data_IF_488990134131
#
_entry.id   IF_488990134131
#
_cell.length_a   1.000
_cell.length_b   1.000
_cell.length_c   1.000
_cell.angle_alpha   90.00
_cell.angle_beta   90.00
_cell.angle_gamma   90.00
#
_symmetry.space_group_name_H-M   'P 1'
#
loop_
_entity.id
_entity.type
_entity.pdbx_description
1 polymer ?
#
# COMPACT_ATOMS: atom_id res chain seq x y z
N UNK A 1 40.28 -4.04 12.20
CA UNK A 1 39.12 -2.89 11.14
C UNK A 1 38.40 -2.25 12.16
N UNK A 2 37.66 -1.63 12.08
CA UNK A 2 36.36 -1.13 12.80
C UNK A 2 35.25 -1.66 12.66
N UNK A 3 34.44 -2.08 13.86
CA UNK A 3 33.54 -2.54 13.79
C UNK A 3 32.32 -1.47 13.12
N UNK A 4 31.77 -2.09 12.12
CA UNK A 4 30.48 -1.68 10.78
C UNK A 4 29.66 -0.66 11.48
N UNK A 5 29.50 0.16 11.45
CA UNK A 5 28.49 0.92 11.85
C UNK A 5 27.43 0.51 11.42
N UNK A 6 26.12 0.97 12.35
CA UNK A 6 24.44 0.23 11.92
C UNK A 6 24.15 0.54 10.62
N UNK A 7 23.67 0.19 10.07
CA UNK A 7 22.82 0.34 8.71
C UNK A 7 21.56 1.27 8.83
N UNK A 8 20.69 1.14 9.36
CA UNK A 8 20.10 2.38 10.34
C UNK A 8 20.09 2.76 11.30
N UNK A 9 19.44 4.05 11.65
CA UNK A 9 19.40 4.88 13.16
C UNK A 9 17.80 5.61 12.91
N UNK A 10 17.62 5.36 13.78
CA UNK A 10 16.10 6.29 14.13
C UNK A 10 16.19 7.74 14.37
N UNK A 11 16.14 8.92 13.58
CA UNK A 11 16.12 10.11 13.71
C UNK A 11 14.63 10.56 13.69
N UNK A 12 14.22 11.19 14.63
CA UNK A 12 12.72 11.40 14.86
C UNK A 12 11.58 10.46 15.15
N UNK A 13 12.10 9.19 15.36
CA UNK A 13 11.20 8.32 14.67
C UNK A 13 10.98 7.40 13.71
N UNK A 14 12.25 7.91 12.53
CA UNK A 14 11.67 7.41 11.20
C UNK A 14 13.05 6.83 11.33
N UNK A 15 13.21 5.34 10.74
CA UNK A 15 14.31 4.61 10.69
C UNK A 15 14.55 5.72 8.84
N UNK A 16 16.41 5.89 8.84
CA UNK A 16 16.87 6.38 7.69
C UNK A 16 18.08 5.83 7.84
N UNK A 17 19.03 6.14 6.62
CA UNK A 17 19.96 5.15 6.56
C UNK A 17 21.16 5.88 6.67
N UNK A 18 22.00 5.44 7.72
CA UNK A 18 22.73 5.91 8.68
C UNK A 18 23.55 6.57 7.80
N UNK A 19 24.13 7.77 8.29
CA UNK A 19 25.20 8.21 7.63
C UNK A 19 26.58 8.09 7.76
N UNK A 20 26.57 7.63 9.04
CA UNK A 20 28.27 6.99 9.24
C UNK A 20 28.05 5.16 8.21
N UNK A 21 27.11 4.77 8.41
CA UNK A 21 26.68 3.42 7.50
C UNK A 21 27.88 4.00 5.68
N UNK A 22 26.75 4.48 5.31
CA UNK A 22 27.05 5.23 4.07
C UNK A 22 28.19 5.27 3.36
N UNK A 23 28.76 6.59 4.60
CA UNK A 23 30.40 6.73 4.12
C UNK A 23 31.02 5.44 4.68
N UNK A 24 30.86 4.83 5.93
CA UNK A 24 31.55 3.73 5.93
C UNK A 24 31.74 2.67 4.36
N UNK A 25 30.95 2.47 4.08
CA UNK A 25 30.70 1.53 2.54
C UNK A 25 31.00 2.46 1.30
N UNK A 26 30.89 3.58 1.50
CA UNK A 26 31.57 4.82 0.28
C UNK A 26 33.17 4.45 0.23
N UNK A 27 33.76 4.48 1.86
CA UNK A 27 35.39 4.44 1.83
C UNK A 27 35.78 2.97 1.84
N UNK A 28 34.52 1.64 2.16
CA UNK A 28 35.32 0.12 1.58
C UNK A 28 34.98 0.05 -0.17
N UNK A 29 34.07 0.61 -0.59
CA UNK A 29 33.76 1.06 -1.92
C UNK A 29 35.30 1.60 -2.84
N UNK A 30 35.70 2.44 -2.65
CA UNK A 30 36.97 3.29 -2.62
C UNK A 30 38.41 2.43 -2.11
N UNK A 31 38.32 1.65 -0.99
CA UNK A 31 39.63 0.83 -0.90
C UNK A 31 39.22 -0.60 -2.23
N UNK A 32 38.20 -0.98 -2.45
CA UNK A 32 38.20 -2.49 -3.29
C UNK A 32 38.01 -1.98 -4.78
N UNK A 33 37.94 -0.31 -4.95
CA UNK A 33 37.90 0.29 -6.40
C UNK A 33 39.37 0.52 -7.41
N UNK A 34 40.29 0.40 -6.30
CA UNK A 34 41.99 0.63 -6.77
C UNK A 34 41.81 1.67 -7.48
N UNK A 35 43.15 2.06 -7.35
CA UNK A 35 43.87 3.79 -7.73
C UNK A 35 43.09 4.40 -9.17
N UNK A 36 42.16 3.69 -10.12
CA UNK A 36 42.31 4.03 -11.46
C UNK A 36 39.89 4.08 -11.44
N UNK A 37 39.63 3.84 -10.34
CA UNK A 37 38.02 3.77 -10.48
C UNK A 37 37.70 4.87 -9.83
N UNK A 38 36.84 5.72 -10.34
CA UNK A 38 35.79 6.74 -9.89
C UNK A 38 34.60 6.16 -8.75
N UNK A 39 34.87 6.88 -7.44
CA UNK A 39 33.70 5.61 -6.65
C UNK A 39 32.74 6.55 -7.17
N UNK A 40 31.61 5.42 -6.68
CA UNK A 40 30.30 5.33 -7.68
C UNK A 40 29.31 5.58 -6.23
N UNK A 41 28.62 6.78 -6.25
CA UNK A 41 27.56 7.60 -5.48
C UNK A 41 26.76 6.29 -4.91
N UNK A 42 26.36 6.17 -3.97
CA UNK A 42 25.92 5.13 -3.03
C UNK A 42 24.22 5.26 -3.21
N UNK A 43 23.66 5.92 -3.55
CA UNK A 43 22.00 6.48 -3.46
C UNK A 43 21.74 6.54 -4.59
N UNK A 44 22.16 6.91 -6.01
CA UNK A 44 21.52 7.29 -7.29
C UNK A 44 22.39 6.86 -8.47
N UNK A 45 21.50 6.14 -9.57
CA UNK A 45 21.56 6.05 -11.02
C UNK A 45 21.80 7.18 -11.43
N UNK A 46 22.76 7.55 -11.96
CA UNK A 46 22.49 8.97 -12.86
C UNK A 46 22.42 8.65 -14.47
N UNK A 47 21.84 7.73 -14.82
CA UNK A 47 21.54 7.06 -16.34
C UNK A 47 20.67 5.76 -15.71
N UNK A 48 19.41 6.33 -16.56
CA UNK A 48 19.10 5.45 -17.26
C UNK A 48 19.10 3.74 -18.14
N UNK A 49 20.06 4.11 -18.17
CA UNK A 49 20.96 2.90 -18.87
C UNK A 49 21.80 1.95 -17.73
N UNK A 50 21.78 2.46 -16.31
CA UNK A 50 22.25 1.81 -15.47
C UNK A 50 20.79 1.83 -14.29
N UNK A 51 19.98 1.84 -14.79
CA UNK A 51 18.94 1.63 -13.76
C UNK A 51 18.88 -0.01 -13.57
N UNK A 52 18.93 -0.16 -12.30
CA UNK A 52 18.58 -1.58 -12.20
C UNK A 52 17.42 -2.36 -12.05
N UNK A 53 17.21 -3.54 -12.39
CA UNK A 53 15.37 -4.04 -12.99
C UNK A 53 14.94 -4.21 -11.89
N UNK A 54 13.84 -3.54 -11.72
CA UNK A 54 12.66 -3.80 -11.00
C UNK A 54 12.60 -5.45 -11.08
N UNK A 55 12.43 -6.22 -10.18
CA UNK A 55 11.83 -7.55 -9.81
C UNK A 55 10.56 -7.32 -9.01
N UNK A 56 9.56 -8.50 -9.48
CA UNK A 56 8.67 -8.46 -8.69
C UNK A 56 8.77 -10.11 -7.87
N UNK A 57 9.51 -10.58 -7.91
CA UNK A 57 10.04 -11.95 -6.99
C UNK A 57 11.54 -12.52 -7.45
N UNK A 58 11.93 -13.31 -6.32
CA UNK A 58 13.24 -14.14 -6.46
C UNK A 58 13.30 -14.56 -7.96
N UNK A 59 12.62 -15.58 -8.13
CA UNK A 59 12.33 -16.34 -9.20
C UNK A 59 12.75 -15.28 -10.47
N UNK A 60 12.14 -14.29 -10.35
CA UNK A 60 12.10 -13.31 -12.00
C UNK A 60 13.60 -13.26 -11.71
N UNK A 61 14.05 -12.75 -10.76
CA UNK A 61 15.52 -12.44 -10.92
C UNK A 61 16.36 -13.53 -11.36
N UNK A 62 16.59 -14.68 -10.58
CA UNK A 62 16.93 -15.57 -11.06
C UNK A 62 17.11 -15.82 -12.19
N UNK A 63 15.86 -15.98 -12.98
CA UNK A 63 15.49 -16.09 -14.57
C UNK A 63 16.12 -14.99 -14.97
N UNK A 64 16.27 -13.84 -14.67
CA UNK A 64 16.78 -12.63 -15.51
C UNK A 64 18.48 -12.89 -15.28
N UNK A 65 18.84 -13.10 -14.50
CA UNK A 65 20.31 -13.54 -14.08
C UNK A 65 20.91 -14.92 -14.96
N UNK A 66 19.53 -15.86 -15.41
CA UNK A 66 20.49 -17.16 -15.65
C UNK A 66 20.30 -16.68 -17.80
N UNK A 67 19.44 -15.66 -18.21
CA UNK A 67 19.43 -15.49 -19.46
C UNK A 67 20.44 -14.66 -19.73
N UNK A 68 20.56 -13.59 -18.77
CA UNK A 68 21.93 -12.58 -19.32
C UNK A 68 23.69 -13.30 -18.93
N UNK A 69 23.35 -14.26 -18.14
CA UNK A 69 24.70 -15.36 -18.14
C UNK A 69 25.66 -14.21 -17.28
N UNK A 70 24.80 -13.72 -16.60
CA UNK A 70 25.78 -12.51 -15.35
C UNK A 70 24.76 -11.93 -14.14
N UNK A 71 25.71 -12.17 -12.91
CA UNK A 71 24.65 -11.95 -12.24
C UNK A 71 24.04 -10.00 -12.07
N UNK A 72 23.54 -9.80 -11.64
CA UNK A 72 22.47 -8.28 -11.57
C UNK A 72 22.42 -8.08 -10.51
N UNK A 73 22.83 -7.03 -9.79
CA UNK A 73 23.11 -6.91 -8.34
C UNK A 73 21.57 -6.16 -8.17
N UNK A 74 21.31 -6.56 -6.95
CA UNK A 74 19.47 -5.97 -6.82
C UNK A 74 19.46 -4.49 -6.45
N UNK A 75 18.60 -4.13 -6.25
CA UNK A 75 18.27 -2.43 -5.94
C UNK A 75 18.34 -2.36 -4.61
N UNK A 76 18.88 -0.99 -3.87
CA UNK A 76 19.30 -0.96 -2.48
C UNK A 76 17.81 -1.66 -1.73
N UNK A 77 16.67 -1.12 -2.18
CA UNK A 77 15.34 -0.80 -1.75
C UNK A 77 15.04 -2.19 -1.70
N UNK A 78 15.24 -3.29 -3.04
CA UNK A 78 14.99 -4.66 -2.94
C UNK A 78 15.86 -5.49 -1.87
N UNK A 79 17.23 -4.96 -1.95
CA UNK A 79 18.29 -5.83 -0.87
C UNK A 79 17.68 -5.37 0.67
N UNK A 80 17.31 -4.20 1.57
CA UNK A 80 17.04 -3.63 2.48
C UNK A 80 15.63 -4.56 2.67
N UNK A 81 14.98 -4.66 2.17
CA UNK A 81 13.46 -5.62 1.88
C UNK A 81 13.75 -7.07 1.93
N UNK A 82 14.69 -7.75 1.54
CA UNK A 82 14.79 -8.98 2.02
C UNK A 82 15.57 -9.20 3.18
N UNK A 83 16.23 -8.40 3.16
CA UNK A 83 17.25 -8.42 4.93
C UNK A 83 16.12 -8.27 5.73
N UNK A 84 15.11 -7.14 6.18
CA UNK A 84 14.00 -6.97 6.52
C UNK A 84 13.06 -8.23 7.02
N UNK A 85 12.93 -8.87 5.79
CA UNK A 85 11.85 -10.14 5.58
C UNK A 85 12.62 -10.99 6.50
N UNK A 86 14.12 -11.11 6.50
CA UNK A 86 14.77 -12.73 7.15
C UNK A 86 14.93 -12.06 8.79
N UNK A 87 14.39 -10.88 9.41
CA UNK A 87 14.55 -10.92 10.48
C UNK A 87 13.47 -11.44 11.25
N UNK A 88 13.95 -12.94 12.24
CA UNK A 88 12.68 -13.47 13.04
C UNK A 88 11.88 -12.73 13.42
N UNK A 89 11.87 -11.30 13.87
CA UNK A 89 11.00 -10.49 14.91
C UNK A 89 9.31 -10.58 13.73
N UNK A 90 9.98 -9.88 12.98
CA UNK A 90 8.51 -10.05 11.80
C UNK A 90 8.10 -11.10 11.33
N UNK A 91 8.94 -12.47 10.78
CA UNK A 91 8.27 -13.72 10.66
C UNK A 91 7.73 -13.88 11.91
N UNK A 92 8.36 -14.25 12.89
CA UNK A 92 7.33 -14.36 14.05
C UNK A 92 5.71 -14.11 14.70
N UNK A 93 5.76 -12.58 14.22
CA UNK A 93 5.06 -12.01 14.51
C UNK A 93 3.93 -12.07 13.31
N UNK A 94 4.50 -12.67 12.06
CA UNK A 94 3.21 -13.05 11.41
C UNK A 94 2.64 -14.47 11.33
N UNK A 95 3.84 -15.21 12.35
CA UNK A 95 3.37 -16.33 12.32
C UNK A 95 4.19 -17.53 11.28
N UNK A 96 5.03 -16.94 10.35
CA UNK A 96 5.39 -18.00 9.83
C UNK A 96 7.13 -17.98 10.23
N UNK A 97 7.81 -18.52 9.62
CA UNK A 97 9.49 -19.12 9.66
C UNK A 97 9.81 -17.88 8.81
N UNK A 98 11.23 -17.50 8.63
CA UNK A 98 11.97 -16.53 8.11
C UNK A 98 11.93 -16.50 6.53
N UNK A 99 12.20 -18.00 6.25
CA UNK A 99 12.19 -18.39 4.82
C UNK A 99 10.83 -18.61 3.90
N UNK A 100 10.01 -19.09 4.74
CA UNK A 100 8.06 -19.06 4.12
C UNK A 100 7.64 -18.08 3.97
N UNK A 101 8.27 -16.84 4.50
CA UNK A 101 7.83 -15.73 4.31
C UNK A 101 8.04 -14.67 3.52
N UNK A 102 9.52 -15.11 3.13
CA UNK A 102 9.77 -14.42 1.78
C UNK A 102 8.85 -15.28 0.57
N UNK A 103 9.12 -16.50 0.93
CA UNK A 103 8.26 -17.40 -0.45
C UNK A 103 7.11 -17.13 -0.59
N UNK A 104 6.20 -17.39 0.65
CA UNK A 104 4.92 -16.70 0.30
C UNK A 104 4.10 -15.55 -0.04
N UNK A 105 4.77 -14.62 1.24
CA UNK A 105 4.82 -12.88 0.26
C UNK A 105 5.08 -12.23 -0.55
N UNK A 106 6.27 -12.87 -1.55
CA UNK A 106 6.97 -12.96 -2.85
C UNK A 106 5.92 -13.76 -3.95
N UNK A 107 5.39 -14.46 -3.87
CA UNK A 107 4.46 -15.08 -4.31
C UNK A 107 2.69 -14.41 -4.44
N UNK A 108 2.30 -13.75 -3.40
CA UNK A 108 1.09 -12.71 -3.27
C UNK A 108 1.99 -11.32 -4.13
N UNK A 109 2.87 -10.94 -4.06
CA UNK A 109 3.24 -9.54 -4.63
C UNK A 109 3.46 -9.64 -5.54
N UNK A 110 4.24 -11.05 -6.56
CA UNK A 110 4.26 -11.79 -7.91
C UNK A 110 2.26 -11.62 -8.15
N UNK A 111 1.62 -12.31 -7.70
CA UNK A 111 0.13 -12.11 -7.84
C UNK A 111 -0.79 -10.79 -8.56
N UNK A 112 0.15 -9.70 -7.89
CA UNK A 112 -0.31 -8.87 -7.85
C UNK A 112 0.16 -7.73 -8.83
N UNK A 113 1.60 -8.05 -9.31
CA UNK A 113 2.67 -7.16 -9.86
C UNK A 113 2.91 -6.05 -8.98
N UNK A 114 3.17 -6.75 -7.69
CA UNK A 114 3.70 -5.66 -6.88
C UNK A 114 5.35 -5.97 -6.54
N UNK A 115 6.00 -4.83 -6.92
CA UNK A 115 8.05 -4.91 -6.73
C UNK A 115 8.00 -5.56 -5.29
N UNK A 116 8.71 -5.93 -4.96
CA UNK A 116 9.76 -6.68 -3.71
C UNK A 116 9.82 -5.66 -2.64
N UNK A 117 10.71 -4.52 -3.60
CA UNK A 117 10.64 -3.41 -3.26
C UNK A 117 10.24 -2.48 -2.31
N UNK A 118 9.22 -2.76 -2.66
CA UNK A 118 8.03 -1.94 -1.89
C UNK A 118 7.59 -2.41 -0.33
N UNK A 119 8.32 -4.01 -0.23
CA UNK A 119 7.57 -4.36 0.92
C UNK A 119 8.00 -3.84 2.13
N UNK A 120 9.11 -2.75 2.04
CA UNK A 120 9.58 -1.98 3.60
C UNK A 120 8.64 -1.01 3.25
N UNK A 121 7.32 -0.29 2.31
CA UNK A 121 6.85 0.64 3.13
C UNK A 121 5.29 -0.25 3.78
N UNK A 122 5.11 -1.32 3.20
CA UNK A 122 4.09 -2.12 3.65
C UNK A 122 3.68 -2.35 4.77
N UNK A 123 5.51 -2.28 5.51
CA UNK A 123 5.64 -2.36 7.03
C UNK A 123 5.24 -1.51 7.56
N UNK A 124 5.10 0.11 7.22
CA UNK A 124 5.12 0.89 8.09
C UNK A 124 3.45 0.90 8.18
N UNK A 125 3.12 -0.33 7.62
CA UNK A 125 1.28 -0.29 7.81
C UNK A 125 1.59 -0.96 9.56
N UNK A 126 3.01 -1.54 9.72
CA UNK A 126 2.13 -1.96 11.39
C UNK A 126 2.89 -0.72 12.58
N UNK A 127 3.48 1.05 11.84
CA UNK A 127 2.95 1.82 12.99
C UNK A 127 1.57 2.33 13.24
N UNK A 128 0.09 1.86 12.68
CA UNK A 128 -1.12 2.47 12.62
C UNK A 128 -1.58 1.18 13.93
N UNK A 129 -2.07 1.77 14.69
CA UNK A 129 -2.75 0.82 15.53
C UNK A 129 -4.04 0.88 14.94
N UNK A 130 -4.62 0.85 13.71
CA UNK A 130 -5.73 0.07 12.72
C UNK A 130 -5.77 0.81 11.60
N UNK A 131 -5.91 -0.28 10.75
CA UNK A 131 -6.03 0.11 9.41
C UNK A 131 -7.64 0.28 9.28
N UNK A 132 -7.97 1.00 8.60
CA UNK A 132 -9.67 1.29 8.54
C UNK A 132 -10.37 1.74 7.11
N UNK A 133 -10.96 0.69 6.87
CA UNK A 133 -11.49 0.72 5.49
C UNK A 133 -13.03 0.80 5.42
N UNK A 134 -13.22 2.43 5.00
CA UNK A 134 -14.62 3.33 4.81
C UNK A 134 -15.27 2.90 3.60
N UNK A 135 -16.26 1.64 3.51
CA UNK A 135 -16.63 1.69 1.81
C UNK A 135 -18.60 2.14 1.81
N UNK A 136 -18.47 2.98 0.87
CA UNK A 136 -19.61 3.14 0.28
C UNK A 136 -20.73 2.22 0.00
N UNK A 137 -21.65 2.46 0.03
CA UNK A 137 -22.46 1.33 0.27
C UNK A 137 -23.80 1.89 -0.47
N UNK A 138 -23.99 2.99 -0.54
CA UNK A 138 -24.96 3.86 -1.42
C UNK A 138 -25.03 3.20 -2.77
N UNK A 139 -26.70 3.66 -3.22
CA UNK A 139 -27.76 2.94 -3.84
C UNK A 139 -26.27 3.00 -5.42
N UNK A 140 -25.49 3.56 -5.88
CA UNK A 140 -25.03 3.93 -6.76
C UNK A 140 -23.97 2.87 -7.12
N UNK A 141 -23.65 2.28 -5.88
CA UNK A 141 -22.72 1.33 -5.83
C UNK A 141 -23.03 0.07 -6.78
N UNK A 142 -24.46 -0.42 -6.95
CA UNK A 142 -25.27 -1.41 -7.80
C UNK A 142 -24.94 -1.09 -9.45
N UNK A 143 -24.25 0.04 -10.15
CA UNK A 143 -24.23 0.49 -10.93
C UNK A 143 -23.29 -0.57 -11.47
N UNK A 144 -23.01 -0.85 -12.28
CA UNK A 144 -21.89 -1.32 -13.01
C UNK A 144 -20.46 -0.43 -13.41
N UNK A 145 -19.37 -1.59 -13.27
CA UNK A 145 -18.13 -1.01 -13.49
C UNK A 145 -17.42 -1.36 -14.82
N UNK A 146 -16.81 -0.87 -15.02
CA UNK A 146 -15.49 -1.51 -16.51
C UNK A 146 -14.82 -2.41 -16.09
N UNK A 147 -15.00 -2.75 -14.85
CA UNK A 147 -13.77 -3.78 -14.46
C UNK A 147 -14.74 -5.52 -14.46
N UNK A 148 -14.36 -6.81 -15.28
CA UNK A 148 -14.89 -7.80 -15.07
C UNK A 148 -14.43 -8.53 -14.18
N UNK A 149 -15.21 -9.19 -13.38
CA UNK A 149 -15.23 -9.89 -12.35
C UNK A 149 -13.33 -11.54 -12.78
N UNK A 150 -13.08 -11.50 -11.62
CA UNK A 150 -11.31 -11.90 -12.48
C UNK A 150 -11.91 -13.81 -12.81
N UNK A 151 -12.41 -14.86 -12.03
CA UNK A 151 -13.01 -15.81 -12.09
C UNK A 151 -14.12 -15.72 -13.29
N UNK A 152 -15.27 -15.37 -13.14
CA UNK A 152 -16.02 -15.37 -14.26
C UNK A 152 -16.05 -14.63 -15.72
N UNK A 153 -15.66 -14.00 -15.55
CA UNK A 153 -15.06 -13.32 -16.87
C UNK A 153 -16.07 -12.38 -17.04
N UNK A 154 -17.36 -12.42 -15.95
CA UNK A 154 -18.56 -11.53 -16.61
C UNK A 154 -18.60 -9.60 -15.85
N UNK A 155 -19.32 -8.47 -16.42
CA UNK A 155 -19.17 -7.52 -16.01
C UNK A 155 -19.53 -7.78 -14.47
N UNK A 156 -18.89 -6.50 -13.73
CA UNK A 156 -19.48 -6.74 -12.54
C UNK A 156 -20.02 -5.03 -11.66
N UNK A 157 -20.61 -5.07 -10.62
CA UNK A 157 -21.26 -3.77 -10.17
C UNK A 157 -20.08 -3.27 -9.81
N UNK A 158 -20.22 -1.92 -8.83
CA UNK A 158 -18.84 -1.27 -8.55
C UNK A 158 -18.98 -1.56 -6.97
N UNK A 159 -19.77 -2.12 -6.36
CA UNK A 159 -20.66 -3.18 -4.87
C UNK A 159 -19.45 -4.37 -4.97
N UNK A 160 -19.24 -5.21 -5.78
CA UNK A 160 -18.34 -6.26 -6.34
C UNK A 160 -16.93 -6.11 -6.47
N UNK A 161 -16.62 -5.22 -7.32
CA UNK A 161 -15.39 -4.88 -7.28
C UNK A 161 -15.04 -4.15 -5.93
N UNK A 162 -15.48 -2.85 -4.96
CA UNK A 162 -15.27 -2.40 -3.67
C UNK A 162 -14.87 -3.77 -2.99
N UNK A 163 -15.89 -4.87 -2.74
CA UNK A 163 -15.55 -6.33 -2.19
C UNK A 163 -14.41 -6.90 -2.39
N UNK A 164 -14.17 -7.25 -3.85
CA UNK A 164 -12.98 -7.94 -4.34
C UNK A 164 -11.42 -7.24 -4.01
N UNK A 165 -11.63 -5.60 -4.34
CA UNK A 165 -10.78 -4.97 -3.58
C UNK A 165 -10.04 -5.20 -2.35
N UNK A 166 -11.52 -5.18 -1.56
CA UNK A 166 -11.23 -5.42 0.07
C UNK A 166 -10.71 -6.45 0.22
N UNK A 167 -11.00 -7.17 -0.43
CA UNK A 167 -10.71 -8.79 -0.10
C UNK A 167 -9.06 -9.08 -0.62
N UNK A 168 -8.27 -8.84 -1.51
CA UNK A 168 -7.17 -8.45 -1.98
C UNK A 168 -6.20 -7.84 -1.26
N UNK A 169 -6.47 -6.41 -0.76
CA UNK A 169 -5.88 -5.68 0.57
C UNK A 169 -5.74 -6.72 2.06
N UNK A 170 -6.59 -7.08 2.21
CA UNK A 170 -6.78 -7.91 3.05
C UNK A 170 -6.08 -9.30 2.94
N UNK A 171 -5.44 -9.83 1.58
CA UNK A 171 -4.92 -10.66 1.66
C UNK A 171 -3.25 -10.51 1.60
N UNK A 172 -2.62 -9.60 0.90
CA UNK A 172 -1.79 -8.52 1.45
C UNK A 172 -1.22 -8.09 2.63
N UNK A 173 -2.25 -7.54 3.06
CA UNK A 173 -2.21 -7.37 4.86
C UNK A 173 -1.43 -8.34 5.77
N UNK A 174 -2.35 -9.64 5.60
CA UNK A 174 -2.33 -10.83 5.79
C UNK A 174 -0.89 -10.85 6.11
N UNK A 175 0.04 -10.71 5.30
CA UNK A 175 1.46 -11.43 5.43
C UNK A 175 2.25 -10.31 5.98
N UNK A 176 2.01 -8.90 6.20
CA UNK A 176 2.55 -7.63 7.19
C UNK A 176 2.31 -7.36 8.58
N UNK A 177 2.79 -7.50 9.58
CA UNK A 177 2.70 -6.44 11.13
C UNK A 177 1.29 -6.18 11.26
N UNK A 178 0.20 -5.80 11.70
CA UNK A 178 -0.71 -4.67 11.92
C UNK A 178 -1.26 -5.55 13.34
N UNK A 179 -2.27 -4.38 13.76
CA UNK A 179 -2.90 -4.73 15.02
C UNK A 179 -4.18 -4.78 14.88
N UNK A 180 -5.24 -4.04 13.56
CA UNK A 180 -6.23 -4.61 13.81
C UNK A 180 -6.73 -4.22 12.55
N UNK A 181 -7.82 -5.04 11.64
CA UNK A 181 -8.30 -4.08 10.29
C UNK A 181 -10.03 -3.76 10.47
N UNK A 182 -10.73 -2.71 10.57
CA UNK A 182 -11.76 -2.07 10.38
C UNK A 182 -12.33 -1.92 9.13
N UNK A 183 -13.34 -2.57 9.18
CA UNK A 183 -13.91 -2.59 7.72
C UNK A 183 -15.57 -1.84 8.06
N UNK A 184 -16.46 -0.59 7.75
CA UNK A 184 -17.18 0.18 7.94
C UNK A 184 -17.74 0.67 6.77
N UNK A 185 -19.30 0.91 6.95
CA UNK A 185 -19.83 1.70 5.79
C UNK A 185 -20.62 2.67 6.16
N UNK A 186 -20.75 3.20 4.82
CA UNK A 186 -21.49 4.83 5.16
C UNK A 186 -22.69 4.93 5.77
N UNK A 187 -23.86 3.73 5.05
CA UNK A 187 -25.21 3.94 5.69
C UNK A 187 -25.74 3.16 6.36
N UNK A 188 -24.21 2.52 7.16
CA UNK A 188 -24.55 1.56 8.63
C UNK A 188 -23.97 1.73 9.59
N UNK A 189 -24.50 1.47 10.56
CA UNK A 189 -23.73 0.74 11.72
C UNK A 189 -22.84 -0.36 12.26
N UNK A 190 -23.03 -1.54 11.05
CA UNK A 190 -21.86 -2.44 11.53
C UNK A 190 -20.44 -1.96 11.13
N UNK A 191 -19.47 -2.14 12.14
CA UNK A 191 -17.77 -2.21 11.85
C UNK A 191 -17.58 -3.94 12.22
N UNK A 192 -17.13 -4.38 11.06
CA UNK A 192 -15.82 -5.44 11.73
C UNK A 192 -14.85 -4.94 11.72
N UNK A 193 -14.40 -5.95 12.72
CA UNK A 193 -12.72 -5.86 13.32
C UNK A 193 -11.87 -6.89 13.24
N UNK A 194 -11.41 -7.27 12.16
CA UNK A 194 -10.28 -8.14 12.07
C UNK A 194 -8.99 -7.99 12.42
N UNK A 195 -8.36 -9.22 13.68
CA UNK A 195 -7.39 -9.30 14.40
C UNK A 195 -6.59 -10.67 14.09
N UNK A 196 -5.60 -10.84 14.29
CA UNK A 196 -4.42 -11.66 13.72
C UNK A 196 -4.97 -13.05 14.65
N UNK A 197 -4.49 -12.54 15.53
CA UNK A 197 -4.55 -13.22 17.29
C UNK A 197 -4.35 -14.51 16.97
N UNK A 198 -2.92 -14.82 16.34
CA UNK A 198 -1.72 -15.59 15.88
C UNK A 198 -2.06 -16.76 15.24
N UNK A 199 -2.97 -16.03 14.39
CA UNK A 199 -3.33 -17.20 13.02
C UNK A 199 -2.48 -16.77 12.23
N UNK A 200 -1.87 -17.91 11.19
CA UNK A 200 -1.00 -17.56 10.11
C UNK A 200 -1.63 -16.97 8.79
N UNK A 201 -1.20 -16.23 7.73
CA UNK A 201 -1.06 -15.63 7.12
C UNK A 201 -2.71 -16.17 6.29
N UNK A 202 -2.47 -17.23 6.09
CA UNK A 202 -3.58 -18.62 5.15
C UNK A 202 -5.33 -18.64 6.13
N UNK A 203 -4.49 -19.00 7.40
CA UNK A 203 -5.86 -19.11 8.06
C UNK A 203 -6.43 -17.91 8.37
N UNK A 204 -5.43 -16.44 8.63
CA UNK A 204 -6.31 -15.75 8.78
C UNK A 204 -7.17 -14.57 7.64
N UNK A 205 -6.49 -15.38 6.43
CA UNK A 205 -7.10 -15.16 5.16
C UNK A 205 -8.73 -15.33 5.02
N UNK A 206 -8.29 -17.15 5.27
CA UNK A 206 -9.72 -17.51 5.43
C UNK A 206 -10.93 -16.99 6.28
N UNK A 207 -10.17 -16.82 7.26
CA UNK A 207 -11.07 -16.05 8.72
C UNK A 207 -11.74 -14.81 8.21
N UNK A 208 -11.02 -14.05 7.46
CA UNK A 208 -11.24 -12.34 6.78
C UNK A 208 -12.59 -12.41 5.89
N UNK A 209 -12.00 -13.64 5.08
CA UNK A 209 -12.87 -13.77 3.54
C UNK A 209 -14.21 -13.71 3.84
N UNK A 210 -14.42 -14.63 5.27
CA UNK A 210 -15.67 -15.37 5.83
C UNK A 210 -16.46 -13.88 6.12
N UNK A 211 -15.32 -13.66 6.92
CA UNK A 211 -16.23 -12.18 7.69
C UNK A 211 -16.47 -10.99 6.70
N UNK A 212 -15.80 -10.55 5.71
CA UNK A 212 -16.16 -10.13 4.53
C UNK A 212 -17.01 -10.10 3.75
N UNK A 213 -17.52 -11.47 3.03
CA UNK A 213 -18.59 -12.03 2.59
C UNK A 213 -19.84 -11.70 3.32
N UNK A 214 -19.82 -11.86 4.62
CA UNK A 214 -20.73 -11.74 5.28
C UNK A 214 -21.36 -10.63 5.23
N UNK A 215 -20.46 -9.63 5.46
CA UNK A 215 -21.24 -7.78 5.58
C UNK A 215 -21.08 -7.64 4.00
N UNK A 216 -20.66 -8.17 3.36
CA UNK A 216 -20.92 -7.54 1.54
C UNK A 216 -21.97 -8.61 1.09
N UNK A 217 -22.61 -9.31 1.31
CA UNK A 217 -23.50 -10.25 1.54
C UNK A 217 -25.19 -9.52 1.47
N UNK A 218 -24.86 -8.30 2.13
CA UNK A 218 -26.07 -7.37 2.31
C UNK A 218 -25.36 -6.06 1.14
N UNK A 219 -26.41 -6.52 0.04
CA UNK A 219 -26.08 -5.41 -0.93
C UNK A 219 -26.06 -3.58 -0.68
N UNK A 220 -25.71 -2.89 -1.48
CA UNK A 220 -25.28 -1.82 -1.33
C UNK A 220 -27.14 -0.73 -1.21
N UNK A 221 -27.69 0.21 -0.20
CA UNK A 221 -28.47 0.91 -0.31
C UNK A 221 -28.29 2.40 0.17
N UNK A 222 -29.02 2.88 -0.08
CA UNK A 222 -29.51 4.42 0.82
C UNK A 222 -28.30 5.46 -0.22
N UNK A 223 -27.23 6.71 0.70
CA UNK A 223 -27.15 7.88 0.07
C UNK A 223 -25.64 7.73 0.26
N UNK A 224 -24.91 9.06 0.31
CA UNK A 224 -23.42 8.84 0.10
C UNK A 224 -23.20 9.95 1.51
N UNK A 225 -22.92 9.60 2.75
CA UNK A 225 -22.82 11.06 3.64
C UNK A 225 -21.68 10.28 4.09
N UNK A 226 -20.69 10.64 3.19
CA UNK A 226 -18.90 10.68 3.30
C UNK A 226 -18.65 11.51 4.10
N UNK A 227 -18.99 12.63 4.35
CA UNK A 227 -18.45 13.76 5.30
C UNK A 227 -18.52 13.51 6.77
N UNK A 228 -19.94 13.07 7.05
CA UNK A 228 -20.32 12.43 8.13
C UNK A 228 -19.55 11.01 8.86
N UNK A 229 -19.74 10.44 7.81
CA UNK A 229 -18.53 8.98 8.46
C UNK A 229 -17.40 9.50 8.46
N UNK A 230 -16.98 10.29 7.49
CA UNK A 230 -15.21 10.66 7.98
C UNK A 230 -15.45 11.50 9.04
N UNK A 231 -15.98 12.51 9.61
CA UNK A 231 -16.06 12.91 10.51
C UNK A 231 -16.22 12.15 11.96
N UNK A 232 -17.17 11.04 12.02
CA UNK A 232 -17.41 10.09 13.00
C UNK A 232 -15.85 9.15 13.14
N UNK A 233 -15.17 9.04 11.86
CA UNK A 233 -13.93 8.18 11.97
C UNK A 233 -12.77 8.71 12.63
N UNK A 234 -12.91 10.16 12.16
CA UNK A 234 -11.83 11.17 12.55
C UNK A 234 -11.99 11.15 14.38
N UNK A 235 -13.51 11.60 14.74
CA UNK A 235 -13.65 11.75 16.23
C UNK A 235 -13.39 10.52 16.80
N UNK A 236 -13.53 9.76 16.72
CA UNK A 236 -13.61 8.50 16.56
C UNK A 236 -12.16 7.94 17.27
N UNK A 237 -11.32 8.20 16.48
CA UNK A 237 -9.70 8.05 16.02
C UNK A 237 -9.09 8.89 16.84
N UNK A 238 -9.81 9.85 17.84
CA UNK A 238 -8.66 11.12 18.54
C UNK A 238 -7.85 10.30 19.33
N UNK A 239 -6.45 10.70 18.72
CA UNK A 239 -5.30 10.10 20.01
C UNK A 239 -4.86 8.90 19.17
N UNK A 240 -5.60 8.48 18.35
CA UNK A 240 -4.88 6.59 17.59
C UNK A 240 -4.39 7.18 16.56
N UNK A 241 -3.13 6.72 16.20
CA UNK A 241 -2.72 5.95 14.71
C UNK A 241 -3.58 5.56 13.92
N UNK A 242 -4.18 5.87 12.84
CA UNK A 242 -5.17 5.26 11.87
C UNK A 242 -4.98 5.69 10.50
N UNK A 243 -4.49 4.42 9.79
CA UNK A 243 -4.42 4.80 8.53
C UNK A 243 -6.14 4.21 7.74
N UNK A 244 -6.65 5.35 6.55
CA UNK A 244 -8.21 4.67 6.34
C UNK A 244 -7.93 5.32 5.03
N UNK A 245 -8.69 4.19 4.61
CA UNK A 245 -9.25 4.11 2.99
C UNK A 245 -10.49 4.36 2.68
N UNK A 246 -10.92 5.32 1.95
CA UNK A 246 -12.28 5.27 1.73
C UNK A 246 -12.78 4.98 0.25
N UNK A 247 -13.57 4.38 -0.15
CA UNK A 247 -13.74 2.85 -1.03
C UNK A 247 -15.14 4.01 -1.60
N UNK A 248 -15.09 4.67 -2.80
CA UNK A 248 -16.36 5.10 -3.56
C UNK A 248 -16.43 5.83 -4.45
N UNK A 249 -17.55 6.08 -4.98
CA UNK A 249 -18.40 5.98 -6.57
C UNK A 249 -18.94 7.22 -6.95
N UNK A 250 -18.98 8.46 -5.81
CA UNK A 250 -19.63 9.85 -6.44
C UNK A 250 -19.29 10.69 -5.38
N UNK A 251 -20.16 11.78 -5.64
CA UNK A 251 -20.18 12.99 -4.52
C UNK A 251 -20.87 13.02 -3.44
N UNK A 252 -19.95 13.57 -2.05
CA UNK A 252 -20.94 13.23 -1.08
C UNK A 252 -22.24 13.74 -1.09
N UNK A 253 -23.38 13.35 -0.33
CA UNK A 253 -24.52 14.50 0.20
C UNK A 253 -23.67 15.93 0.41
N UNK A 254 -24.83 16.67 -0.25
CA UNK A 254 -24.22 17.96 0.21
C UNK A 254 -23.21 19.01 -1.21
N UNK A 255 -23.30 17.91 -1.97
CA UNK A 255 -22.17 18.37 -3.35
C UNK A 255 -20.93 18.70 -2.78
N UNK A 256 -21.10 20.10 -3.60
CA UNK A 256 -19.57 20.58 -3.21
C UNK A 256 -19.23 21.33 -1.41
N UNK A 257 -20.30 21.44 -1.02
CA UNK A 257 -20.15 22.03 -0.03
C UNK A 257 -19.24 21.33 0.91
N UNK A 258 -20.28 19.85 0.94
CA UNK A 258 -19.49 18.68 1.82
C UNK A 258 -18.11 18.39 1.38
N UNK A 259 -17.69 18.28 0.08
CA UNK A 259 -15.96 18.03 -0.67
C UNK A 259 -15.66 19.46 0.28
N UNK A 260 -15.53 20.85 0.17
CA UNK A 260 -15.34 21.33 0.70
C UNK A 260 -14.75 21.26 2.34
N UNK A 261 -15.74 20.45 3.03
CA UNK A 261 -15.53 20.60 4.29
C UNK A 261 -15.07 19.25 4.56
N UNK A 262 -14.72 18.46 3.75
CA UNK A 262 -13.94 17.16 3.83
C UNK A 262 -12.73 17.69 3.73
N UNK A 263 -12.18 18.40 2.54
CA UNK A 263 -11.04 19.00 2.03
C UNK A 263 -10.12 19.53 3.50
N UNK A 264 -11.40 20.62 4.44
CA UNK A 264 -10.76 21.15 5.22
C UNK A 264 -10.81 20.09 6.32
N UNK A 265 -11.50 19.32 6.50
CA UNK A 265 -11.24 18.15 7.84
C UNK A 265 -9.65 17.53 7.60
N UNK A 266 -9.62 17.18 6.33
CA UNK A 266 -7.92 16.33 5.86
C UNK A 266 -7.33 17.26 6.06
N UNK A 267 -7.21 18.75 5.87
CA UNK A 267 -6.12 19.63 5.89
C UNK A 267 -5.80 20.10 7.41
N UNK A 268 -6.81 20.12 8.10
CA UNK A 268 -6.58 20.66 9.26
C UNK A 268 -6.73 19.61 10.73
N UNK A 269 -6.93 18.43 10.01
CA UNK A 269 -6.72 17.06 10.97
C UNK A 269 -5.63 17.12 11.78
N UNK A 270 -5.83 17.09 13.39
CA UNK A 270 -4.60 16.50 13.81
C UNK A 270 -3.56 15.41 13.76
N UNK A 271 -2.09 15.87 13.90
CA UNK A 271 -1.19 14.87 13.51
C UNK A 271 -1.27 14.02 11.94
N UNK A 272 -1.41 15.02 10.72
CA UNK A 272 -1.78 14.27 9.71
C UNK A 272 -1.24 13.17 9.09
N UNK A 273 0.40 12.49 9.94
CA UNK A 273 0.71 12.17 9.48
C UNK A 273 0.41 10.47 9.98
N UNK A 274 -0.04 10.51 11.21
CA UNK A 274 -0.36 9.10 12.07
C UNK A 274 -2.14 8.86 11.47
N UNK A 275 -2.65 9.96 10.77
CA UNK A 275 -4.31 10.00 10.18
C UNK A 275 -4.38 10.05 9.01
N UNK A 276 -3.42 9.03 8.42
CA UNK A 276 -3.36 9.46 6.54
C UNK A 276 -5.36 8.94 5.78
N UNK A 277 -5.46 9.34 5.02
CA UNK A 277 -6.13 9.39 4.29
C UNK A 277 -6.21 9.03 2.64
N UNK A 278 -6.20 7.80 2.23
CA UNK A 278 -6.78 7.51 0.72
C UNK A 278 -8.04 7.08 -0.08
N UNK A 279 -8.35 7.72 -0.87
CA UNK A 279 -9.61 7.58 -1.57
C UNK A 279 -9.02 7.00 -2.81
N UNK A 280 -9.99 5.86 -2.75
CA UNK A 280 -9.74 4.64 -4.02
C UNK A 280 -11.33 4.46 -4.29
N UNK A 281 -11.33 5.55 -6.03
CA UNK A 281 -12.24 5.38 -6.56
C UNK A 281 -13.41 4.13 -7.33
N UNK A 282 -14.43 3.49 -6.85
CA UNK A 282 -15.05 2.81 -7.35
C UNK A 282 -16.16 3.04 -8.54
N UNK A 283 -15.90 3.99 -9.45
CA UNK A 283 -16.73 4.13 -10.59
C UNK A 283 -15.47 4.60 -11.71
N UNK A 284 -15.93 4.65 -13.05
CA UNK A 284 -15.55 4.50 -14.15
C UNK A 284 -15.58 5.80 -14.56
N UNK A 285 -16.41 6.62 -13.77
CA UNK A 285 -16.85 8.43 -14.23
C UNK A 285 -15.90 9.19 -13.47
N UNK A 286 -15.31 9.56 -13.83
CA UNK A 286 -14.21 10.29 -13.59
C UNK A 286 -14.27 11.69 -12.87
N UNK A 287 -15.02 12.55 -13.09
CA UNK A 287 -15.82 13.81 -12.86
C UNK A 287 -16.96 13.66 -11.61
N UNK A 288 -17.01 12.07 -11.15
CA UNK A 288 -18.03 12.02 -10.14
C UNK A 288 -16.66 11.90 -9.08
N UNK A 289 -15.50 11.25 -9.29
CA UNK A 289 -14.80 11.37 -8.19
C UNK A 289 -13.41 12.29 -7.80
N UNK A 290 -13.66 13.37 -9.28
CA UNK A 290 -12.27 13.94 -9.18
C UNK A 290 -12.00 15.03 -8.19
N UNK A 291 -13.39 15.22 -7.42
CA UNK A 291 -12.85 15.93 -5.53
C UNK A 291 -12.06 15.03 -4.75
N UNK A 292 -12.21 13.79 -5.15
CA UNK A 292 -11.35 12.69 -4.33
C UNK A 292 -9.77 12.76 -4.91
N UNK A 293 -9.24 13.44 -5.52
CA UNK A 293 -7.89 13.82 -6.28
C UNK A 293 -7.49 14.93 -5.81
N UNK A 294 -8.13 15.83 -6.29
CA UNK A 294 -8.07 17.61 -5.46
C UNK A 294 -7.71 16.93 -3.76
N UNK A 295 -8.85 16.37 -2.87
CA UNK A 295 -8.81 16.48 -1.58
C UNK A 295 -7.20 15.72 -1.03
N UNK A 296 -6.96 14.49 -1.81
CA UNK A 296 -5.61 13.91 -1.64
C UNK A 296 -4.10 14.93 -2.10
N UNK A 297 -4.46 15.57 -3.13
CA UNK A 297 -3.26 16.46 -3.20
C UNK A 297 -3.55 17.48 -2.55
N UNK A 298 -4.47 18.34 -1.52
CA UNK A 298 -4.43 19.51 -0.93
C UNK A 298 -4.07 18.65 0.33
N UNK A 299 -4.47 17.47 0.85
CA UNK A 299 -3.80 16.84 2.22
C UNK A 299 -2.34 16.64 2.49
N UNK A 300 -1.88 15.97 0.84
CA UNK A 300 -0.62 15.76 0.79
C UNK A 300 0.46 17.32 0.93
N UNK A 301 0.31 18.37 0.42
CA UNK A 301 0.85 19.77 0.68
C UNK A 301 1.30 19.58 2.11
N UNK A 302 0.60 19.92 2.91
CA UNK A 302 0.70 19.99 4.36
C UNK A 302 1.60 18.85 4.61
N UNK A 303 1.87 17.80 4.23
CA UNK A 303 2.80 16.76 4.59
C UNK A 303 4.22 16.92 4.54
N UNK A 304 4.73 18.22 3.56
CA UNK A 304 5.96 18.22 3.15
C UNK A 304 7.25 17.79 3.62
N UNK A 305 7.32 17.09 4.72
CA UNK A 305 8.36 16.93 5.20
C UNK A 305 8.40 15.28 5.25
N UNK A 306 7.07 14.71 5.02
CA UNK A 306 6.69 13.23 4.61
C UNK A 306 6.51 12.43 3.13
N UNK A 307 6.63 13.11 2.15
CA UNK A 307 5.74 12.59 0.77
C UNK A 307 6.35 11.60 0.72
N UNK A 308 7.37 10.71 0.82
CA UNK A 308 7.61 9.23 0.45
C UNK A 308 6.73 7.90 1.17
N UNK A 309 5.86 8.74 1.96
CA UNK A 309 4.78 7.26 2.80
C UNK A 309 3.66 7.10 1.70
N UNK A 310 3.07 8.33 1.28
CA UNK A 310 1.53 8.57 0.76
C UNK A 310 1.69 7.80 -0.44
N UNK A 311 2.35 8.45 -1.75
CA UNK A 311 2.56 8.31 -2.96
C UNK A 311 2.56 6.71 -2.99
N UNK A 312 3.88 5.60 -2.66
CA UNK A 312 4.05 4.94 -3.19
C UNK A 312 2.50 4.08 -2.86
N UNK A 313 1.52 3.96 -1.25
CA UNK A 313 0.51 3.46 -0.74
C UNK A 313 -0.50 3.70 -2.48
N UNK A 314 -0.17 5.06 -2.59
CA UNK A 314 -1.01 5.13 -3.91
C UNK A 314 -0.67 4.38 -5.19
N UNK A 315 0.25 3.92 -5.31
CA UNK A 315 1.23 3.26 -6.43
C UNK A 315 0.74 1.64 -6.51
N UNK A 316 1.08 1.34 -5.26
CA UNK A 316 1.14 -0.16 -4.57
C UNK A 316 -0.80 -0.43 -5.04
N UNK A 317 -1.52 0.35 -4.63
CA UNK A 317 -3.16 0.21 -4.66
C UNK A 317 -3.59 0.41 -5.97
N UNK A 318 -2.87 1.62 -7.26
CA UNK A 318 -2.82 1.62 -8.33
C UNK A 318 -2.39 1.01 -9.06
N UNK A 319 -1.13 -0.12 -8.42
CA UNK A 319 -0.76 -0.84 -9.78
C UNK A 319 -1.88 -2.29 -9.10
N UNK A 320 -2.38 -2.57 -8.44
CA UNK A 320 -3.31 -3.57 -7.71
C UNK A 320 -4.37 -3.15 -8.93
N UNK A 321 -5.02 -1.65 -8.68
CA UNK A 321 -6.22 -1.31 -9.74
C UNK A 321 -5.74 -1.56 -11.38
N UNK A 322 -4.97 -1.00 -11.51
CA UNK A 322 -4.44 -0.91 -12.93
C UNK A 322 -4.34 -2.69 -13.73
N UNK A 323 -3.73 -3.81 -12.46
CA UNK A 323 -3.86 -5.24 -13.24
C UNK A 323 -5.19 -6.02 -13.11
N UNK A 324 -5.79 -5.78 -12.09
CA UNK A 324 -6.58 -6.15 -12.02
C UNK A 324 -7.83 -5.73 -13.24
N UNK A 325 -7.74 -4.44 -13.72
CA UNK A 325 -8.68 -4.18 -15.01
C UNK A 325 -7.96 -4.98 -15.59
N UNK A 326 -6.88 -4.65 -16.64
CA UNK A 326 -5.52 -4.91 -17.87
C UNK A 326 -5.86 -6.15 -18.13
N UNK A 327 -6.07 -7.20 -17.32
CA UNK A 327 -5.51 -8.76 -17.87
C UNK A 327 -6.70 -9.02 -19.20
N UNK A 328 -7.04 -7.98 -20.02
CA UNK A 328 -8.07 -8.35 -21.52
C UNK A 328 -7.93 -7.39 -22.29
N UNK A 329 -7.13 -5.66 -22.35
CA UNK A 329 -6.90 -5.48 -23.22
C UNK A 329 -5.65 -3.99 -23.34
N UNK A 330 -4.95 -4.04 -24.17
CA UNK A 330 -3.75 -3.43 -24.28
C UNK A 330 -3.77 -2.07 -24.63
N UNK A 331 -3.59 -0.85 -23.51
CA UNK A 331 -2.82 0.54 -23.79
C UNK A 331 -2.18 1.24 -22.95
N UNK A 332 -1.22 1.85 -23.42
CA UNK A 332 -0.52 2.72 -22.55
C UNK A 332 -0.40 3.87 -21.26
N UNK A 333 0.34 3.79 -20.71
CA UNK A 333 -0.31 4.47 -19.28
C UNK A 333 0.80 5.71 -19.71
N UNK A 334 0.88 6.76 -19.54
CA UNK A 334 1.68 8.16 -19.88
C UNK A 334 1.78 7.87 -18.05
N UNK A 335 3.92 7.99 -17.56
CA UNK A 335 4.38 8.74 -16.63
C UNK A 335 4.72 10.14 -16.83
N UNK A 336 4.58 11.16 -16.25
CA UNK A 336 5.30 12.25 -16.49
C UNK A 336 5.90 12.53 -15.30
N UNK A 337 7.54 12.24 -15.46
CA UNK A 337 8.19 12.17 -14.17
C UNK A 337 8.79 13.66 -13.26
#
# INVERSE_FOLDING_TARGET
MGTAPKKYTKVNGIMKLNPEYKRWKENENVAEAGLNKKPEPATTVVNSAQALPIVSSMEDHMEMNDSLGHEIPFAESTNATIEMLQEPEIAKEAGLAPDDMIDELGAVLAKYEIPIGLTNKLMMLSEYESLEFIVDDSGSMSLPTDSQHPITNQPMSRWTEAHLRVMDMVEIIAYVPFEQIGIEFLNRKDRISLKREGRSPKAFKEYSARAIDNVFARGPAGTTPALEKLQESFLRGQGHSIARYFFGDGKPNGGQMAVDEIVKLLRYRPHPEQNPVTFLSCTNEDAAVEWMKDAEEVSQVHMHMHIHMHCIFIFIFIFIFILTMYNNTSMHVWFVQ
#
